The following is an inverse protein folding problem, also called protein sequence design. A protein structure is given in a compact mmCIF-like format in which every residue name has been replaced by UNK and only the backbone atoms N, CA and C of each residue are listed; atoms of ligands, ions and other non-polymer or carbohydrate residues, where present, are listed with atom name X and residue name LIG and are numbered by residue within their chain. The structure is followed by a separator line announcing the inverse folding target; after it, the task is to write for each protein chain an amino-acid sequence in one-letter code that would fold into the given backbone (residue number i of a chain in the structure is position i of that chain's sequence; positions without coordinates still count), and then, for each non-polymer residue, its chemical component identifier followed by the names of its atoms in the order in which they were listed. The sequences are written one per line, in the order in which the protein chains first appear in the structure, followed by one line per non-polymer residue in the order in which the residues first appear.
data_IF_872497376663
#
_entry.id   IF_872497376663
#
_cell.length_a   1.000
_cell.length_b   1.000
_cell.length_c   1.000
_cell.angle_alpha   90.00
_cell.angle_beta   90.00
_cell.angle_gamma   90.00
#
_symmetry.space_group_name_H-M   'P 1'
#
loop_
_entity.id
_entity.type
_entity.pdbx_description
1 polymer ?
#
# COMPACT_ATOMS: atom_id res chain seq x y z
N UNK A 1 27.16 -0.14 -4.85
CA UNK A 1 26.14 -0.75 -5.40
C UNK A 1 25.54 -0.63 -4.41
N UNK A 2 23.79 0.01 -5.32
CA UNK A 2 22.96 0.20 -4.08
C UNK A 2 22.39 -1.32 -3.65
N UNK A 3 21.74 -1.83 -2.63
CA UNK A 3 21.53 -2.95 -1.96
C UNK A 3 20.28 -2.78 -2.64
N UNK A 4 19.81 -4.08 -3.17
CA UNK A 4 18.63 -4.62 -4.01
C UNK A 4 17.46 -4.70 -2.67
N UNK A 5 16.44 -3.60 -2.98
CA UNK A 5 15.23 -3.86 -2.68
C UNK A 5 13.89 -4.56 -2.64
N UNK A 6 13.68 -5.10 -1.43
CA UNK A 6 12.53 -6.21 -1.47
C UNK A 6 11.18 -5.43 -1.60
N UNK A 7 10.31 -5.51 -2.15
CA UNK A 7 9.06 -5.29 -2.00
C UNK A 7 7.69 -6.09 -2.27
N UNK A 8 6.53 -5.85 -1.52
CA UNK A 8 5.49 -7.19 -1.71
C UNK A 8 3.78 -6.17 -2.04
N UNK A 9 3.37 -6.84 -2.55
CA UNK A 9 2.07 -6.31 -3.36
C UNK A 9 0.72 -6.34 -1.93
N UNK A 10 0.44 -5.27 -1.69
CA UNK A 10 -0.64 -5.36 -0.80
C UNK A 10 -1.93 -4.50 -1.96
N UNK A 11 -2.69 -5.65 -1.98
CA UNK A 11 -4.01 -5.46 -2.38
C UNK A 11 -5.10 -4.70 -1.82
N UNK A 12 -5.39 -3.54 -2.59
CA UNK A 12 -6.10 -2.34 -1.83
C UNK A 12 -7.72 -2.88 -2.71
N UNK A 13 -7.93 -4.12 -2.94
CA UNK A 13 -8.80 -4.64 -3.40
C UNK A 13 -10.44 -5.21 -2.56
N UNK A 14 -10.86 -4.20 -2.22
CA UNK A 14 -12.53 -4.10 -1.73
C UNK A 14 -13.35 -3.08 -0.43
N UNK A 15 -12.09 -2.36 -0.61
CA UNK A 15 -12.04 -1.21 -0.02
C UNK A 15 -12.96 -0.11 -0.81
N UNK A 16 -13.70 0.41 -0.42
CA UNK A 16 -14.56 1.88 -0.86
C UNK A 16 -13.02 2.63 0.63
N UNK A 17 -11.94 3.06 -0.11
CA UNK A 17 -11.02 3.75 0.69
C UNK A 17 -11.60 5.33 1.59
N UNK A 18 -12.78 4.91 1.74
CA UNK A 18 -13.68 6.06 1.91
C UNK A 18 -14.28 5.77 3.72
N UNK A 19 -14.20 4.40 4.03
CA UNK A 19 -14.65 4.03 5.63
C UNK A 19 -12.97 4.12 6.21
N UNK A 20 -13.15 4.53 7.72
CA UNK A 20 -12.37 4.72 8.04
C UNK A 20 -11.58 3.33 9.09
N UNK A 21 -12.45 2.42 9.07
CA UNK A 21 -12.45 1.28 9.33
C UNK A 21 -11.34 0.48 8.11
N UNK A 22 -11.60 1.09 7.03
CA UNK A 22 -10.38 0.34 6.21
C UNK A 22 -9.10 1.04 6.07
N UNK A 23 -9.25 2.33 6.48
CA UNK A 23 -7.72 2.68 6.77
C UNK A 23 -7.03 2.45 7.83
N UNK A 24 -7.51 1.62 8.77
CA UNK A 24 -7.39 0.93 9.67
C UNK A 24 -6.65 -0.36 9.57
N UNK A 25 -7.33 -1.22 8.46
CA UNK A 25 -6.53 -2.39 7.80
C UNK A 25 -5.49 -2.00 7.43
N UNK A 26 -5.45 -0.84 6.30
CA UNK A 26 -4.30 -0.60 5.41
C UNK A 26 -3.12 -0.18 6.14
N UNK A 27 -3.06 0.51 7.08
CA UNK A 27 -2.34 0.87 8.42
C UNK A 27 -1.79 -0.41 9.00
N UNK A 28 -2.54 -1.32 9.50
CA UNK A 28 -2.00 -2.70 10.29
C UNK A 28 -1.23 -3.07 9.23
N UNK A 29 -1.56 -3.48 8.04
CA UNK A 29 -0.93 -4.46 6.59
C UNK A 29 0.38 -3.74 6.05
N UNK A 30 0.51 -2.32 6.49
CA UNK A 30 1.68 -1.30 6.15
C UNK A 30 2.61 -1.82 7.21
N UNK A 31 2.28 -1.66 8.32
CA UNK A 31 2.95 -1.90 9.73
C UNK A 31 3.74 -3.36 9.52
N UNK A 32 2.62 -4.07 9.75
CA UNK A 32 2.98 -5.68 9.18
C UNK A 32 4.73 -5.89 8.41
N UNK A 33 4.50 -5.20 6.94
CA UNK A 33 5.02 -5.30 6.04
C UNK A 33 6.57 -4.68 6.54
N UNK A 34 6.67 -3.47 7.20
CA UNK A 34 7.59 -2.86 7.39
C UNK A 34 8.35 -3.54 8.70
N UNK A 35 7.05 -4.11 9.75
CA UNK A 35 7.86 -5.51 10.87
C UNK A 35 8.95 -6.33 10.05
N UNK A 36 8.26 -6.76 9.00
CA UNK A 36 8.74 -7.90 8.23
C UNK A 36 10.17 -7.47 7.01
N UNK A 37 10.62 -6.32 7.36
CA UNK A 37 11.35 -5.58 6.97
C UNK A 37 12.04 -5.71 5.19
N UNK A 38 10.74 -5.29 4.93
CA UNK A 38 10.92 -4.84 3.83
C UNK A 38 11.12 -3.60 2.88
N UNK A 39 11.23 -2.99 1.70
CA UNK A 39 11.50 -1.78 1.76
C UNK A 39 10.44 -0.82 0.90
N UNK A 40 9.32 -1.40 0.97
CA UNK A 40 8.43 -1.03 0.19
C UNK A 40 6.89 -2.13 -0.20
N UNK A 41 5.79 -1.23 -0.86
CA UNK A 41 5.14 -2.00 -1.11
C UNK A 41 3.87 -1.94 -2.25
N UNK A 42 3.96 -2.52 -2.80
CA UNK A 42 3.21 -2.60 -4.41
C UNK A 42 1.48 -2.37 -4.24
N UNK A 43 1.11 -1.49 -4.57
CA UNK A 43 -0.34 -1.31 -4.53
C UNK A 43 -0.83 -1.87 -5.61
N UNK A 44 -2.22 -2.23 -5.64
CA UNK A 44 -3.45 -2.95 -6.80
C UNK A 44 -4.73 -2.06 -6.63
N UNK A 45 -4.83 -1.10 -7.43
CA UNK A 45 -5.63 0.25 -8.01
C UNK A 45 -6.50 -0.14 -8.70
N UNK A 46 -7.37 -0.59 -8.29
CA UNK A 46 -8.29 -1.20 -9.68
C UNK A 46 -9.39 -0.12 -10.19
N UNK A 47 -9.71 1.32 -9.35
CA UNK A 47 -10.37 2.56 -9.67
C UNK A 47 -9.68 4.15 -9.07
N UNK A 48 -8.82 4.36 -9.53
CA UNK A 48 -8.42 5.56 -8.92
C UNK A 48 -9.33 6.54 -7.86
N UNK A 49 -10.46 6.78 -8.59
CA UNK A 49 -11.14 7.57 -8.07
C UNK A 49 -12.00 7.80 -6.72
N UNK A 50 -11.93 6.22 -6.04
CA UNK A 50 -12.23 5.62 -4.80
C UNK A 50 -10.81 5.75 -3.97
N UNK A 51 -9.89 6.15 -4.13
CA UNK A 51 -8.61 6.23 -3.28
C UNK A 51 -7.93 7.20 -3.14
N UNK A 52 -8.05 8.00 -1.57
CA UNK A 52 -7.14 9.04 -1.14
C UNK A 52 -5.83 8.91 -1.16
N UNK A 53 -5.06 8.78 -2.44
CA UNK A 53 -3.88 8.89 -2.22
C UNK A 53 -2.77 9.84 -1.69
N UNK A 54 -2.98 10.85 -1.27
CA UNK A 54 -2.13 11.42 0.28
C UNK A 54 -2.42 10.97 1.53
N UNK A 55 -3.96 9.96 1.47
CA UNK A 55 -3.58 9.62 3.17
C UNK A 55 -2.73 8.52 2.62
N UNK A 56 -3.08 7.20 2.35
CA UNK A 56 -2.81 6.19 1.86
C UNK A 56 -1.08 6.34 1.64
N UNK A 57 -0.40 7.42 1.27
CA UNK A 57 0.88 7.74 0.65
C UNK A 57 1.22 7.62 2.18
N UNK A 58 0.71 9.15 3.18
CA UNK A 58 1.12 9.35 3.99
C UNK A 58 0.96 8.25 5.08
N UNK A 59 0.70 7.35 4.58
CA UNK A 59 0.44 6.35 5.73
C UNK A 59 2.17 5.05 5.32
N UNK A 60 2.10 4.79 3.93
CA UNK A 60 3.10 4.30 4.05
C UNK A 60 4.17 4.86 4.02
N UNK A 61 4.20 5.79 4.13
CA UNK A 61 5.47 6.78 4.33
C UNK A 61 5.94 6.79 5.72
N UNK A 62 4.68 6.59 6.87
CA UNK A 62 4.82 6.83 8.05
C UNK A 62 5.34 5.27 8.79
N UNK A 63 5.41 4.81 7.99
CA UNK A 63 5.58 3.14 8.50
C UNK A 63 7.69 3.00 7.37
N UNK A 64 8.48 3.88 6.79
CA UNK A 64 9.31 4.07 6.06
C UNK A 64 9.69 3.18 4.81
N UNK A 65 8.24 3.05 4.50
CA UNK A 65 7.92 2.24 3.36
C UNK A 65 8.02 2.94 2.06
N UNK A 66 8.70 2.05 0.65
CA UNK A 66 8.36 3.03 -0.64
C UNK A 66 6.89 2.54 -1.05
N UNK A 67 6.48 3.13 -2.34
CA UNK A 67 5.64 2.94 -3.20
C UNK A 67 6.27 2.30 -4.50
N UNK A 68 7.06 1.21 -5.24
CA UNK A 68 7.87 1.25 -6.40
C UNK A 68 6.80 1.06 -7.28
N UNK A 69 5.66 0.44 -7.36
CA UNK A 69 4.83 0.24 -8.22
C UNK A 69 3.18 0.41 -8.25
N UNK A 70 2.15 1.11 -8.64
CA UNK A 70 0.94 0.48 -9.18
C UNK A 70 0.25 -0.42 -9.73
N UNK A 71 -0.32 -1.56 -9.78
CA UNK A 71 -0.92 -2.74 -10.42
C UNK A 71 -2.15 -1.72 -10.70
N UNK A 72 -2.82 -1.49 -12.19
CA UNK A 72 -3.78 -1.09 -12.65
C UNK A 72 -4.42 -2.35 -13.40
N UNK A 73 -4.10 -3.68 -12.97
CA UNK A 73 -4.76 -5.02 -13.46
C UNK A 73 -5.95 -5.10 -13.17
N UNK A 74 -7.33 -5.94 -13.65
CA UNK A 74 -8.15 -6.62 -12.79
C UNK A 74 -8.42 -7.59 -12.10
N UNK A 75 -7.64 -7.37 -10.70
CA UNK A 75 -7.28 -8.80 -9.81
C UNK A 75 -8.82 -9.47 -9.63
N UNK A 76 -8.89 -10.48 -9.39
CA UNK A 76 -10.09 -11.25 -9.65
C UNK A 76 -10.28 -11.78 -8.61
#
# INVERSE_FOLDING_TARGET
MDAVKFSIVLSVQQAHFEAVAYKGDFERNVARIAELGYDGVELAIRDPSQVDAEALLAVVGRYGLEVPAVGTGQAW
#
